data_IF_515027324011
#
_entry.id   IF_515027324011
#
_cell.length_a   1.000
_cell.length_b   1.000
_cell.length_c   1.000
_cell.angle_alpha   90.00
_cell.angle_beta   90.00
_cell.angle_gamma   90.00
#
_symmetry.space_group_name_H-M   'P 1'
#
loop_
_entity.id
_entity.type
_entity.pdbx_description
1 polymer ?
#
# COMPACT_ATOMS: atom_id res chain seq x y z
N UNK A 1 4.80 -1.88 12.43
CA UNK A 1 3.00 -1.58 12.31
C UNK A 1 2.31 -2.98 13.13
N UNK A 2 2.51 -3.00 13.86
CA UNK A 2 2.17 -4.68 14.96
C UNK A 2 0.97 -3.87 15.83
N UNK A 3 0.74 -2.40 15.95
CA UNK A 3 -0.15 -2.39 17.21
C UNK A 3 -1.39 -2.76 17.15
N UNK A 4 -2.20 -3.62 18.16
CA UNK A 4 -3.32 -3.87 18.26
C UNK A 4 -4.46 -2.84 17.53
N UNK A 5 -4.47 -2.21 17.58
CA UNK A 5 -5.68 -1.20 17.18
C UNK A 5 -5.79 -1.29 15.40
N UNK A 6 -4.78 -1.42 14.76
CA UNK A 6 -4.99 -2.32 12.84
C UNK A 6 -4.69 -3.36 13.10
N UNK A 7 -4.08 -4.45 14.10
CA UNK A 7 -4.03 -5.69 13.40
C UNK A 7 -4.92 -6.67 14.67
N UNK A 8 -5.92 -6.62 15.26
CA UNK A 8 -7.29 -6.66 15.55
C UNK A 8 -8.37 -6.88 14.92
N UNK A 9 -8.42 -6.25 14.15
CA UNK A 9 -9.32 -5.50 12.54
C UNK A 9 -8.88 -6.07 11.59
N UNK A 10 -7.44 -6.38 10.83
CA UNK A 10 -7.02 -6.19 9.98
C UNK A 10 -5.78 -7.69 9.87
N UNK A 11 -6.08 -8.16 8.84
CA UNK A 11 -5.07 -9.16 8.39
C UNK A 11 -3.53 -8.74 7.64
N UNK A 12 -2.60 -8.27 8.09
CA UNK A 12 -1.48 -7.42 7.64
C UNK A 12 -0.41 -8.75 6.71
N UNK A 13 -0.50 -8.33 5.63
CA UNK A 13 0.41 -9.31 5.04
C UNK A 13 1.45 -8.61 3.73
N UNK A 14 2.61 -9.11 4.12
CA UNK A 14 4.05 -8.00 3.46
C UNK A 14 4.24 -9.34 3.10
N UNK A 15 4.88 -8.94 1.79
CA UNK A 15 5.56 -10.15 0.61
C UNK A 15 6.14 -9.27 -0.36
N UNK A 16 7.49 -10.02 -0.51
CA UNK A 16 8.63 -9.51 -1.13
C UNK A 16 8.40 -9.54 -2.68
N UNK A 17 8.63 -8.75 -3.37
CA UNK A 17 8.60 -8.84 -5.14
C UNK A 17 9.54 -9.38 -5.74
N UNK A 18 9.54 -10.38 -6.67
CA UNK A 18 10.47 -10.66 -7.20
C UNK A 18 11.43 -10.04 -7.35
N UNK A 19 12.48 -10.39 -7.36
CA UNK A 19 13.94 -10.31 -7.22
C UNK A 19 14.20 -9.15 -5.90
N UNK A 20 13.39 -8.65 -5.22
CA UNK A 20 13.57 -8.21 -3.64
C UNK A 20 13.64 -9.29 -3.22
N UNK A 21 14.33 -8.41 -1.46
CA UNK A 21 14.30 -9.34 -0.77
C UNK A 21 14.75 -11.08 -0.60
N UNK A 22 14.24 -11.96 -0.05
CA UNK A 22 14.12 -13.25 -0.36
C UNK A 22 13.38 -13.75 -1.33
N UNK A 23 13.10 -12.98 -1.87
CA UNK A 23 11.68 -13.72 -3.26
C UNK A 23 13.31 -13.38 -4.41
N UNK A 24 13.76 -14.28 -4.56
CA UNK A 24 15.24 -14.54 -5.11
C UNK A 24 14.69 -14.47 -6.72
N UNK A 25 15.38 -14.60 -8.22
CA UNK A 25 14.99 -14.41 -8.96
C UNK A 25 15.01 -15.90 -9.67
N UNK A 26 15.03 -16.61 -10.50
CA UNK A 26 14.45 -17.88 -11.11
C UNK A 26 15.95 -18.12 -11.32
N UNK A 27 16.17 -19.59 -11.70
CA UNK A 27 17.55 -19.98 -12.18
C UNK A 27 17.73 -19.42 -13.63
N UNK A 28 18.95 -19.34 -14.19
CA UNK A 28 19.13 -18.35 -15.08
C UNK A 28 18.77 -17.16 -15.49
N UNK A 29 18.85 -16.48 -14.56
CA UNK A 29 18.90 -15.21 -14.72
C UNK A 29 19.36 -14.13 -14.72
N UNK A 30 20.87 -14.71 -14.42
CA UNK A 30 21.99 -13.71 -15.04
C UNK A 30 22.21 -13.63 -16.97
N UNK A 31 21.47 -13.66 -17.77
CA UNK A 31 21.44 -13.58 -18.99
C UNK A 31 19.87 -12.66 -19.06
N UNK A 32 19.71 -12.68 -17.55
CA UNK A 32 18.19 -11.52 -17.89
C UNK A 32 18.31 -10.19 -17.83
N UNK A 33 17.63 -9.46 -18.12
CA UNK A 33 17.67 -7.71 -17.89
C UNK A 33 16.35 -8.12 -16.78
N UNK A 34 16.98 -7.09 -15.24
CA UNK A 34 15.58 -6.41 -15.09
C UNK A 34 14.95 -5.47 -15.01
N UNK A 35 13.98 -5.45 -16.01
CA UNK A 35 13.22 -4.19 -15.91
C UNK A 35 11.90 -4.19 -15.01
N UNK A 36 11.89 -3.24 -14.69
CA UNK A 36 10.73 -2.30 -13.50
C UNK A 36 9.41 -2.41 -14.74
N UNK A 37 8.71 -3.54 -15.00
CA UNK A 37 7.56 -3.00 -15.83
C UNK A 37 6.32 -2.52 -15.60
N UNK A 38 5.48 -1.85 -15.55
CA UNK A 38 3.90 -1.86 -13.86
C UNK A 38 3.42 -3.21 -14.47
N UNK A 39 3.31 -3.86 -15.94
CA UNK A 39 2.06 -4.95 -16.23
C UNK A 39 2.76 -5.80 -15.24
N UNK A 40 4.32 -6.41 -15.02
CA UNK A 40 4.75 -7.12 -14.35
C UNK A 40 4.45 -7.42 -13.06
N UNK A 41 4.96 -5.80 -12.51
CA UNK A 41 4.00 -5.59 -11.00
C UNK A 41 2.80 -6.01 -10.57
N UNK A 42 1.70 -5.81 -11.31
CA UNK A 42 -0.06 -5.59 -11.29
C UNK A 42 0.12 -7.39 -11.38
N UNK A 43 0.66 -8.07 -12.61
CA UNK A 43 0.40 -9.12 -12.37
C UNK A 43 0.83 -10.10 -11.12
N UNK A 44 1.59 -9.64 -10.66
CA UNK A 44 2.59 -10.17 -9.44
C UNK A 44 1.60 -10.25 -8.51
N UNK A 45 0.92 -8.72 -8.04
CA UNK A 45 0.38 -8.40 -6.85
C UNK A 45 -0.98 -9.70 -7.36
N UNK A 46 -2.25 -8.87 -7.91
CA UNK A 46 -3.26 -9.92 -8.85
C UNK A 46 -2.72 -11.71 -8.24
N UNK A 47 -1.71 -12.15 -8.60
CA UNK A 47 -1.49 -13.63 -8.76
C UNK A 47 -1.18 -13.94 -6.91
N UNK A 48 -0.44 -12.84 -6.20
CA UNK A 48 -0.47 -13.21 -4.61
C UNK A 48 -2.07 -13.13 -4.13
N UNK A 49 -2.56 -12.02 -4.93
CA UNK A 49 -4.17 -12.74 -4.43
C UNK A 49 -5.23 -13.26 -3.85
N UNK A 50 -5.11 -13.78 -5.56
CA UNK A 50 -5.40 -15.20 -6.26
C UNK A 50 -4.95 -16.30 -5.19
N UNK A 51 -3.58 -16.34 -5.12
CA UNK A 51 -2.70 -17.58 -4.65
C UNK A 51 -3.52 -17.49 -2.66
N UNK A 52 -3.72 -16.44 -2.12
CA UNK A 52 -4.10 -15.99 -1.37
C UNK A 52 -5.50 -16.24 -0.73
N UNK A 53 -6.35 -16.55 -1.87
CA UNK A 53 -7.74 -16.38 -1.70
C UNK A 53 -8.19 -15.34 -0.88
N UNK A 54 -7.58 -13.49 -1.44
CA UNK A 54 -7.88 -12.68 -0.49
C UNK A 54 -9.34 -11.93 -1.72
N UNK A 55 -9.87 -11.66 -0.89
CA UNK A 55 -11.53 -10.62 -1.78
C UNK A 55 -11.08 -9.29 -0.77
N UNK A 56 -10.94 -8.33 -2.03
CA UNK A 56 -11.19 -7.15 -1.97
C UNK A 56 -10.18 -6.75 -0.59
N UNK A 57 -8.48 -6.73 -0.82
CA UNK A 57 -7.65 -6.49 -0.24
C UNK A 57 -7.57 -5.13 -0.42
N UNK A 58 -6.91 -4.22 0.67
CA UNK A 58 -6.32 -3.14 0.67
C UNK A 58 -4.76 -2.99 0.24
N UNK A 59 -4.65 -2.29 -0.55
CA UNK A 59 -2.79 -2.52 -1.43
C UNK A 59 -2.51 -1.25 -0.78
N UNK A 60 -1.30 -1.23 0.12
CA UNK A 60 -0.78 -0.24 0.76
C UNK A 60 0.08 -0.46 0.32
N UNK A 61 1.36 0.74 -0.33
CA UNK A 61 3.27 0.45 -0.50
C UNK A 61 3.16 2.10 -0.24
N UNK A 62 5.27 1.96 -0.11
CA UNK A 62 5.69 3.07 -0.85
C UNK A 62 6.80 3.20 -1.91
N UNK A 63 6.75 4.45 -2.79
CA UNK A 63 7.28 4.27 -3.69
C UNK A 63 7.08 3.79 -4.62
N UNK A 64 7.83 2.63 -5.38
CA UNK A 64 7.52 1.82 -5.92
C UNK A 64 5.47 1.22 -5.50
N UNK A 65 5.72 0.02 -4.82
CA UNK A 65 4.83 0.08 -4.50
C UNK A 65 3.28 0.66 -3.83
N UNK A 66 3.73 1.71 -3.80
CA UNK A 66 2.78 3.08 -3.99
C UNK A 66 2.18 3.45 -5.20
N UNK A 67 3.02 3.38 -6.25
CA UNK A 67 2.86 3.64 -7.58
C UNK A 67 1.81 2.28 -8.07
N UNK A 68 2.06 1.53 -7.58
CA UNK A 68 1.14 -0.05 -8.11
C UNK A 68 -0.12 0.00 -7.25
N UNK A 69 0.39 0.58 -6.30
CA UNK A 69 -1.21 0.46 -5.92
C UNK A 69 -2.47 1.55 -6.33
N UNK A 70 -1.62 2.44 -6.57
CA UNK A 70 -2.43 3.59 -7.75
C UNK A 70 -3.26 3.50 -8.69
N UNK A 71 -1.81 2.57 -9.33
CA UNK A 71 -2.38 2.38 -10.82
C UNK A 71 -3.21 1.16 -10.75
N UNK A 72 -3.20 0.05 -9.52
CA UNK A 72 -3.71 -0.67 -9.36
C UNK A 72 -5.33 -0.62 -9.11
N UNK A 73 -5.80 0.68 -8.41
CA UNK A 73 -6.95 0.81 -8.17
C UNK A 73 -7.69 2.00 -9.07
N UNK A 74 -6.61 2.37 -9.83
CA UNK A 74 -7.09 3.32 -11.18
C UNK A 74 -7.72 2.25 -12.30
N UNK A 75 -7.47 1.06 -12.23
CA UNK A 75 -8.04 -0.08 -13.19
C UNK A 75 -8.66 -1.08 -13.01
N UNK A 76 -8.35 -1.22 -11.27
CA UNK A 76 -9.79 -2.30 -11.25
C UNK A 76 -9.90 -1.61 -9.38
N UNK A 77 -10.84 -0.73 -9.67
CA UNK A 77 -11.72 0.05 -8.54
C UNK A 77 -12.39 -0.81 -7.64
N UNK A 78 -13.35 -2.05 -8.40
CA UNK A 78 -14.41 -2.38 -7.87
C UNK A 78 -13.59 -3.65 -6.90
N UNK A 79 -12.52 -3.89 -7.66
CA UNK A 79 -11.81 -5.14 -6.45
C UNK A 79 -11.27 -5.04 -5.45
N UNK A 80 -10.40 -3.34 -5.23
CA UNK A 80 -9.53 -3.43 -3.86
C UNK A 80 -9.11 -1.86 -3.46
N UNK A 81 -8.67 -1.26 -2.62
CA UNK A 81 -8.69 -0.11 -2.43
C UNK A 81 -7.50 0.07 -2.11
N UNK A 82 -6.62 0.94 -2.32
CA UNK A 82 -5.22 1.68 -2.50
C UNK A 82 -4.70 2.66 -1.20
N UNK A 83 -3.38 2.60 -0.73
CA UNK A 83 -2.75 3.51 -0.24
C UNK A 83 -1.33 3.88 -0.42
N UNK A 84 -0.87 5.04 -0.46
CA UNK A 84 -0.10 5.59 -1.19
C UNK A 84 0.80 6.45 -0.28
N UNK A 85 2.54 6.06 -0.27
CA UNK A 85 3.24 6.87 1.03
C UNK A 85 4.07 7.31 0.86
N UNK A 86 4.21 8.29 -0.18
CA UNK A 86 5.35 8.74 -1.46
C UNK A 86 5.05 9.12 -2.48
N UNK A 87 5.22 10.20 -2.47
CA UNK A 87 6.14 11.56 -3.45
C UNK A 87 5.51 12.75 -2.64
N UNK A 88 6.25 13.18 -4.27
CA UNK A 88 5.97 15.12 -3.70
C UNK A 88 4.28 15.59 -3.73
N UNK A 89 3.88 16.44 -2.89
CA UNK A 89 2.74 16.79 -2.74
C UNK A 89 1.89 17.14 -3.53
N UNK A 90 2.57 17.75 -4.63
CA UNK A 90 2.33 18.18 -5.89
C UNK A 90 2.03 17.00 -7.19
N UNK A 91 2.58 16.07 -6.86
CA UNK A 91 2.73 14.88 -7.65
C UNK A 91 1.67 13.99 -6.92
N UNK A 92 1.54 13.99 -6.04
CA UNK A 92 0.15 13.22 -4.81
C UNK A 92 -0.81 14.10 -5.46
N UNK A 93 -0.97 15.35 -5.29
CA UNK A 93 -2.10 15.74 -5.75
C UNK A 93 -2.89 15.47 -7.28
N UNK A 94 -1.43 15.70 -7.97
CA UNK A 94 -1.85 15.37 -9.76
C UNK A 94 -2.50 14.19 -9.40
N UNK A 95 -2.30 12.90 -8.99
CA UNK A 95 -2.30 11.63 -8.91
C UNK A 95 -3.62 11.62 -8.47
N UNK A 96 -4.44 12.15 -7.09
CA UNK A 96 -5.23 12.23 -6.72
C UNK A 96 -6.44 12.55 -7.41
N UNK A 97 -6.10 13.75 -8.02
CA UNK A 97 -7.71 14.61 -8.70
C UNK A 97 -7.71 13.51 -9.84
N UNK A 98 -6.69 12.59 -10.83
CA UNK A 98 -6.90 12.03 -11.51
C UNK A 98 -7.80 10.37 -11.16
N UNK A 99 -7.88 10.57 -9.87
CA UNK A 99 -8.45 8.87 -9.58
C UNK A 99 -9.86 9.31 -8.60
N UNK A 100 -11.00 9.25 -9.29
CA UNK A 100 -12.16 9.66 -8.50
C UNK A 100 -12.54 8.75 -7.12
N UNK A 101 -12.60 9.39 -6.40
CA UNK A 101 -12.55 8.76 -4.96
C UNK A 101 -11.59 8.83 -4.25
N UNK A 102 -10.58 9.00 -4.87
CA UNK A 102 -9.08 9.17 -4.41
C UNK A 102 -9.38 10.52 -2.94
N UNK A 103 -8.32 10.13 -2.50
CA UNK A 103 -8.19 11.32 -0.77
C UNK A 103 -6.83 11.36 -0.53
N UNK A 104 -6.22 12.79 -0.49
CA UNK A 104 -5.01 12.74 -0.31
C UNK A 104 -4.79 13.62 1.22
N UNK A 105 -3.67 12.80 1.98
CA UNK A 105 -3.52 13.70 3.02
C UNK A 105 -1.88 13.72 3.10
N UNK A 106 -1.24 15.02 3.21
CA UNK A 106 -0.13 15.22 3.20
C UNK A 106 0.01 15.45 5.11
N UNK A 107 1.41 14.75 5.21
CA UNK A 107 1.81 14.61 6.52
C UNK A 107 3.07 15.38 6.62
N UNK A 108 2.97 16.29 7.19
CA UNK A 108 4.34 17.28 7.59
C UNK A 108 5.14 16.57 8.17
N UNK A 109 6.54 17.60 8.05
CA UNK A 109 7.81 16.62 8.92
C UNK A 109 7.60 15.46 8.78
N UNK A 110 7.27 14.28 8.11
CA UNK A 110 7.60 12.81 7.76
C UNK A 110 8.38 12.57 6.73
N UNK A 111 9.58 11.82 6.86
CA UNK A 111 10.28 11.77 5.60
C UNK A 111 9.75 10.52 4.48
N UNK A 112 10.72 10.15 4.01
CA UNK A 112 10.23 9.07 2.97
C UNK A 112 8.93 7.46 2.95
N UNK A 113 9.67 7.02 4.10
CA UNK A 113 9.29 5.83 4.83
C UNK A 113 8.90 6.02 5.84
N UNK A 114 8.02 7.11 6.56
CA UNK A 114 7.33 7.53 7.57
C UNK A 114 7.35 6.14 8.71
N UNK A 115 6.12 5.13 7.82
CA UNK A 115 6.37 4.11 8.90
C UNK A 115 7.13 3.18 9.72
N UNK A 116 8.30 3.46 9.08
CA UNK A 116 9.28 2.78 10.01
C UNK A 116 10.65 4.07 10.26
N UNK A 117 10.61 5.66 9.94
CA UNK A 117 11.40 6.95 10.29
C UNK A 117 10.31 7.15 11.73
N UNK A 118 9.34 7.17 11.45
CA UNK A 118 8.19 7.98 12.72
C UNK A 118 6.68 7.47 12.73
N UNK A 119 7.05 5.88 13.31
CA UNK A 119 5.50 5.50 13.49
C UNK A 119 4.89 5.75 14.23
N UNK A 120 4.96 6.77 15.14
CA UNK A 120 4.17 7.39 16.18
C UNK A 120 2.95 8.32 15.60
N UNK A 121 4.15 9.15 14.65
CA UNK A 121 3.23 10.06 13.86
C UNK A 121 2.66 10.08 12.66
N UNK A 122 3.28 8.46 12.15
CA UNK A 122 2.10 8.09 10.60
C UNK A 122 1.08 7.21 11.14
N UNK A 123 0.63 6.25 12.11
CA UNK A 123 -0.07 6.00 12.77
C UNK A 123 -1.76 6.45 12.50
N UNK A 124 -1.88 7.52 13.35
CA UNK A 124 -3.05 8.35 12.82
C UNK A 124 -3.55 8.58 11.60
N UNK A 125 -2.72 8.83 10.51
CA UNK A 125 -2.85 8.88 8.65
C UNK A 125 -2.92 7.38 8.65
N UNK A 126 -2.46 6.33 9.13
CA UNK A 126 -3.22 5.16 8.35
C UNK A 126 -4.14 4.71 8.60
N UNK A 127 -4.66 5.16 10.27
CA UNK A 127 -5.79 4.55 10.66
C UNK A 127 -7.02 5.26 10.01
N UNK A 128 -6.78 6.72 10.12
CA UNK A 128 -7.81 7.49 9.40
C UNK A 128 -8.14 7.26 7.69
N UNK A 129 -7.16 7.07 6.82
CA UNK A 129 -6.96 5.93 5.41
C UNK A 129 -7.61 4.86 5.50
N UNK A 130 -7.75 3.72 6.38
CA UNK A 130 -8.28 2.68 6.38
C UNK A 130 -10.06 2.76 7.14
N UNK A 131 -10.29 3.81 7.78
CA UNK A 131 -11.93 4.65 8.12
C UNK A 131 -12.34 4.76 6.42
N UNK A 132 -11.51 5.83 6.06
CA UNK A 132 -11.80 6.17 4.79
C UNK A 132 -12.36 4.95 3.55
N UNK A 133 -11.61 4.23 3.70
CA UNK A 133 -12.11 2.78 2.82
C UNK A 133 -13.18 2.15 3.58
N UNK A 134 -13.95 2.07 4.21
CA UNK A 134 -15.04 1.69 5.23
C UNK A 134 -14.35 0.50 6.20
N UNK A 135 -13.19 0.52 6.31
CA UNK A 135 -12.24 -0.55 7.09
C UNK A 135 -12.04 0.09 8.43
N UNK A 136 -12.56 1.01 9.47
CA UNK A 136 -12.43 1.79 10.00
C UNK A 136 -12.17 0.85 11.21
N UNK A 137 -11.38 0.60 12.19
CA UNK A 137 -11.49 0.71 13.82
C UNK A 137 -12.20 1.77 14.23
N UNK A 138 -13.29 1.08 14.72
CA UNK A 138 -13.79 2.33 16.29
C UNK A 138 -12.91 2.11 17.06
N UNK A 139 -12.51 3.30 17.03
CA UNK A 139 -11.29 3.67 18.24
C UNK A 139 -12.33 3.76 19.35
N UNK A 140 -12.07 2.34 20.32
CA UNK A 140 -13.16 2.51 21.81
C UNK A 140 -11.69 3.26 22.44
N UNK A 141 -12.05 4.37 22.52
CA UNK A 141 -12.34 4.96 23.40
C UNK A 141 -11.98 4.51 25.29
N UNK A 142 -10.29 3.94 25.34
CA UNK A 142 -10.37 3.93 26.48
C UNK A 142 -10.89 5.00 27.42
N UNK A 143 -12.16 4.76 27.91
CA UNK A 143 -12.65 5.81 29.09
C UNK A 143 -11.99 5.32 30.63
N UNK A 144 -10.79 6.24 30.55
CA UNK A 144 -10.71 6.71 32.12
C UNK A 144 -9.45 5.29 32.96
#
# INVERSE_FOLDING_TARGET
MNTPAVTERHRLIAFDMPWHGKSLPPEGFQTQEYLLQTDAYIKTVLAVIEGLGLEKPILAGCSMGGRIALQLAALHADQFGAYDLTCTPEDAKRTADQIPGATLAVMDELGHFPMSEHPEGFLPFFVDALAKMGMGAECLELQD
#
